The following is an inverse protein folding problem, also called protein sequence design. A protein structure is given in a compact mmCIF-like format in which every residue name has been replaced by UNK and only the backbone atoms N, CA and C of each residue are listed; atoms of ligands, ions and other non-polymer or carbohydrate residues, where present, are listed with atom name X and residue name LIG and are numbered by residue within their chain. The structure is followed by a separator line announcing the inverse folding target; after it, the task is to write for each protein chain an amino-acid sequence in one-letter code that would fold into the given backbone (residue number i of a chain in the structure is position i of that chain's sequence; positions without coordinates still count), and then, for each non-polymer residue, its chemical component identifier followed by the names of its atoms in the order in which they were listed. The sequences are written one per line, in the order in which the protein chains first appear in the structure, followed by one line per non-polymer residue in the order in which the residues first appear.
data_IF_997939498995
#
_entry.id   IF_997939498995
#
_cell.length_a   1.000
_cell.length_b   1.000
_cell.length_c   1.000
_cell.angle_alpha   90.00
_cell.angle_beta   90.00
_cell.angle_gamma   90.00
#
_symmetry.space_group_name_H-M   'P 1'
#
loop_
_entity.id
_entity.type
_entity.pdbx_description
1 polymer ?
#
# COMPACT_ATOMS: atom_id res chain seq x y z
N UNK A 1 4.05 -12.25 42.44
CA UNK A 1 3.83 -10.70 42.16
C UNK A 1 3.17 -10.32 43.31
N UNK A 2 3.44 -9.47 44.43
CA UNK A 2 2.10 -8.88 45.19
C UNK A 2 1.31 -7.70 44.03
N UNK A 3 -0.17 -8.06 44.71
CA UNK A 3 -0.80 -7.07 44.03
C UNK A 3 -0.76 -5.31 44.07
N UNK A 4 -0.36 -5.16 44.84
CA UNK A 4 0.04 -3.39 44.99
C UNK A 4 1.35 -3.03 43.80
N UNK A 5 2.36 -4.23 43.86
CA UNK A 5 3.45 -3.70 43.24
C UNK A 5 3.45 -4.41 41.48
N UNK A 6 2.27 -5.20 41.45
CA UNK A 6 1.47 -5.38 39.97
C UNK A 6 1.00 -3.98 39.22
N UNK A 7 -0.16 -3.58 40.51
CA UNK A 7 -0.86 -2.41 40.08
C UNK A 7 0.28 -1.35 39.97
N UNK A 8 1.00 -1.37 40.59
CA UNK A 8 1.79 0.11 40.66
C UNK A 8 2.87 0.12 39.19
N UNK A 9 3.30 -0.99 38.62
CA UNK A 9 3.61 -1.38 37.50
C UNK A 9 3.14 -1.34 36.79
N UNK A 10 1.68 -1.50 36.24
CA UNK A 10 0.01 -1.54 35.08
C UNK A 10 0.12 0.06 34.96
N UNK A 11 -0.12 0.81 36.19
CA UNK A 11 -0.24 2.45 36.80
C UNK A 11 0.53 3.00 36.31
N UNK A 12 1.68 2.63 36.78
CA UNK A 12 2.88 3.78 36.42
C UNK A 12 3.64 3.83 35.49
N UNK A 13 3.85 2.59 34.89
CA UNK A 13 4.48 2.36 33.42
C UNK A 13 3.60 1.90 32.72
N UNK A 14 2.81 0.62 32.14
CA UNK A 14 2.31 0.43 31.05
C UNK A 14 1.20 1.49 30.81
N UNK A 15 0.61 1.78 31.58
CA UNK A 15 -1.02 2.70 31.49
C UNK A 15 -0.51 4.04 30.73
N UNK A 16 0.93 4.62 31.05
CA UNK A 16 1.36 5.91 30.64
C UNK A 16 1.57 5.37 29.12
N UNK A 17 2.44 4.32 29.11
CA UNK A 17 3.73 4.13 27.39
C UNK A 17 2.27 3.83 26.53
N UNK A 18 0.86 2.89 26.81
CA UNK A 18 -0.23 2.52 25.74
C UNK A 18 -0.84 3.74 25.35
N UNK A 19 -0.69 4.53 26.58
CA UNK A 19 -1.98 5.82 26.31
C UNK A 19 -0.87 7.04 25.49
N UNK A 20 0.40 7.06 25.13
CA UNK A 20 0.95 7.91 24.33
C UNK A 20 1.36 7.40 23.45
N UNK A 21 1.09 6.20 23.15
CA UNK A 21 1.24 5.61 21.61
C UNK A 21 -0.24 5.57 21.04
N UNK A 22 -1.31 5.71 21.72
CA UNK A 22 -2.63 5.92 21.32
C UNK A 22 -2.83 7.37 21.04
N UNK A 23 -2.57 8.36 22.02
CA UNK A 23 -2.50 9.62 21.17
C UNK A 23 -1.75 9.79 19.87
N UNK A 24 -0.50 9.45 19.77
CA UNK A 24 0.20 9.87 18.93
C UNK A 24 0.06 8.97 17.44
N UNK A 25 -1.22 7.75 17.46
CA UNK A 25 -1.85 7.15 16.47
C UNK A 25 -3.01 7.77 16.31
N UNK A 26 -3.71 8.30 17.17
CA UNK A 26 -5.20 8.56 16.69
C UNK A 26 -5.32 9.73 17.48
N UNK A 27 -5.71 10.62 15.97
CA UNK A 27 -5.93 12.00 16.42
C UNK A 27 -7.29 12.78 17.19
N UNK A 28 -7.53 13.47 17.71
CA UNK A 28 -8.92 13.48 18.46
C UNK A 28 -9.22 12.77 20.02
N UNK A 29 -8.30 11.24 20.09
CA UNK A 29 -8.31 10.62 21.27
C UNK A 29 -8.38 11.84 22.89
N UNK A 30 -8.16 12.76 22.91
CA UNK A 30 -8.19 13.67 23.78
C UNK A 30 -8.95 14.32 23.65
N UNK A 31 -10.10 14.37 23.14
CA UNK A 31 -11.23 15.01 22.52
C UNK A 31 -12.44 14.16 23.82
N UNK A 32 -12.45 13.02 23.56
CA UNK A 32 -13.16 11.83 24.11
C UNK A 32 -13.30 11.83 25.75
N UNK A 33 -14.65 11.34 26.19
CA UNK A 33 -14.70 11.30 27.88
C UNK A 33 -13.66 10.51 28.07
N UNK A 34 -13.37 10.37 29.10
CA UNK A 34 -12.48 8.65 29.88
C UNK A 34 -12.70 7.33 29.89
N UNK A 35 -13.78 7.55 29.64
CA UNK A 35 -14.78 5.93 29.78
C UNK A 35 -14.71 6.21 28.15
N UNK A 36 -14.59 6.63 27.13
CA UNK A 36 -14.24 6.36 25.57
C UNK A 36 -12.77 5.82 25.28
N UNK A 37 -12.00 6.60 26.11
CA UNK A 37 -10.38 6.29 26.10
C UNK A 37 -10.04 5.29 26.84
N UNK A 38 -10.86 5.11 27.96
CA UNK A 38 -10.43 3.97 28.66
C UNK A 38 -10.61 2.35 27.77
N UNK A 39 -11.28 2.15 26.70
CA UNK A 39 -11.99 1.50 26.26
C UNK A 39 -10.86 1.69 25.04
N UNK A 40 -10.67 2.59 24.87
CA UNK A 40 -9.87 2.68 23.43
C UNK A 40 -8.04 1.44 23.64
N UNK A 41 -7.84 2.46 25.34
CA UNK A 41 -6.62 2.04 25.88
C UNK A 41 -6.78 0.09 25.85
N UNK A 42 -8.15 -0.02 26.82
CA UNK A 42 -8.66 -1.63 26.78
C UNK A 42 -7.71 -2.30 25.19
N UNK A 43 -8.80 -1.95 24.73
CA UNK A 43 -8.14 -2.57 23.31
C UNK A 43 -6.55 -2.58 22.49
N UNK A 44 -6.39 -1.24 22.45
CA UNK A 44 -4.69 -1.38 22.58
C UNK A 44 -3.60 -2.24 23.07
N UNK A 45 -4.03 -2.25 24.66
CA UNK A 45 -3.06 -3.36 25.24
C UNK A 45 -3.38 -4.36 25.10
N UNK A 46 -4.57 -5.00 24.80
CA UNK A 46 -5.38 -6.79 24.71
C UNK A 46 -4.72 -6.67 23.19
N UNK A 47 -4.63 -5.77 22.20
CA UNK A 47 -4.88 -6.05 20.17
C UNK A 47 -3.33 -5.71 20.09
N UNK A 48 -2.45 -5.13 20.72
CA UNK A 48 -1.63 -4.01 20.83
C UNK A 48 -1.81 -2.61 19.49
N UNK A 49 -1.07 -2.20 20.27
CA UNK A 49 -1.49 -0.35 20.03
C UNK A 49 -0.88 -0.21 18.48
N UNK A 50 0.30 -0.41 18.38
CA UNK A 50 1.07 -0.35 16.74
C UNK A 50 -0.28 -1.05 16.12
N UNK A 51 -1.30 -1.82 16.03
CA UNK A 51 -2.97 -2.23 15.13
C UNK A 51 -3.51 -1.42 14.37
N UNK A 52 -3.20 0.01 15.17
CA UNK A 52 -4.20 0.85 14.42
C UNK A 52 -3.32 1.33 12.99
N UNK A 53 -1.93 0.98 12.98
CA UNK A 53 -1.65 1.14 11.46
C UNK A 53 -1.36 0.32 10.89
N UNK A 54 -1.19 -1.44 11.26
CA UNK A 54 -1.17 -2.91 10.71
C UNK A 54 -1.66 -2.84 9.73
N UNK A 55 -1.26 -3.43 8.75
CA UNK A 55 -2.26 -3.72 7.18
C UNK A 55 -2.76 -5.06 7.42
N UNK A 56 -4.00 -5.28 6.37
CA UNK A 56 -4.16 -6.40 6.74
C UNK A 56 -5.73 -6.77 7.21
N UNK A 57 -6.40 -7.58 7.28
CA UNK A 57 -7.91 -7.86 7.20
C UNK A 57 -8.21 -8.05 9.10
N UNK A 58 -6.94 -8.36 9.55
CA UNK A 58 -7.32 -8.92 11.43
C UNK A 58 -6.86 -7.35 11.66
N UNK A 59 -6.28 -6.42 11.48
CA UNK A 59 -6.87 -5.19 11.70
C UNK A 59 -7.32 -4.06 11.17
N UNK A 60 -8.43 -4.56 10.64
CA UNK A 60 -9.47 -3.66 9.37
C UNK A 60 -10.29 -3.04 10.60
N UNK A 61 -10.82 -3.09 11.54
CA UNK A 61 -11.61 -2.93 12.88
C UNK A 61 -10.49 -1.33 13.44
N UNK A 62 -9.55 -2.29 13.92
CA UNK A 62 -8.45 -0.79 14.84
C UNK A 62 -8.24 0.39 13.47
N UNK A 63 -7.92 0.07 12.39
CA UNK A 63 -8.17 1.24 11.62
C UNK A 63 -8.95 1.98 11.05
N UNK A 64 -10.28 1.43 11.13
CA UNK A 64 -11.46 2.21 11.13
C UNK A 64 -12.10 2.83 12.54
N UNK A 65 -11.72 2.04 13.05
CA UNK A 65 -11.60 3.25 14.63
C UNK A 65 -10.97 4.51 14.87
N UNK A 66 -9.68 4.26 13.87
CA UNK A 66 -8.69 5.10 13.99
C UNK A 66 -9.34 6.42 12.95
N UNK A 67 -10.43 6.01 11.84
CA UNK A 67 -10.46 6.49 10.93
C UNK A 67 -12.03 7.48 11.15
N UNK A 68 -12.63 6.77 12.39
CA UNK A 68 -13.86 7.28 12.87
C UNK A 68 -13.80 8.73 14.11
N UNK A 69 -12.45 8.00 14.67
CA UNK A 69 -11.69 9.13 15.77
C UNK A 69 -11.04 10.75 14.92
N UNK A 70 -10.46 9.93 13.98
CA UNK A 70 -9.92 11.23 13.19
C UNK A 70 -11.09 12.24 12.56
N UNK A 71 -12.08 11.49 12.11
CA UNK A 71 -13.54 12.01 11.16
C UNK A 71 -14.85 12.32 12.16
N UNK A 72 -14.79 11.86 13.55
CA UNK A 72 -15.47 12.68 14.58
C UNK A 72 -16.93 11.47 14.45
N UNK A 73 -16.97 10.52 13.34
CA UNK A 73 -17.50 9.77 13.62
C UNK A 73 -17.74 8.55 14.51
N UNK A 74 -18.00 9.00 15.87
CA UNK A 74 -17.59 8.05 16.92
C UNK A 74 -18.67 6.82 16.87
N UNK A 75 -19.97 7.43 16.65
CA UNK A 75 -21.00 6.63 16.16
C UNK A 75 -20.84 5.18 15.75
N UNK A 76 -20.06 4.71 15.51
CA UNK A 76 -19.13 3.71 14.36
C UNK A 76 -18.56 2.60 15.43
N UNK A 77 -17.99 3.27 16.64
CA UNK A 77 -16.81 3.00 17.48
C UNK A 77 -18.04 1.68 17.93
N UNK A 78 -18.82 1.65 18.13
CA UNK A 78 -19.25 0.42 19.31
C UNK A 78 -19.34 -0.66 18.15
N UNK A 79 -20.16 -0.32 17.20
CA UNK A 79 -20.10 -1.68 16.41
C UNK A 79 -18.82 -2.20 15.84
N UNK A 80 -17.76 -1.44 15.43
CA UNK A 80 -16.51 -1.60 15.32
C UNK A 80 -16.02 -2.91 16.27
N UNK A 81 -16.04 -2.60 17.45
CA UNK A 81 -15.68 -3.06 18.89
C UNK A 81 -16.47 -4.72 18.52
N UNK A 82 -17.56 -4.28 18.63
CA UNK A 82 -18.61 -6.02 18.65
C UNK A 82 -18.08 -6.35 17.35
N UNK A 83 -17.63 -5.74 16.14
CA UNK A 83 -17.22 -7.08 14.98
C UNK A 83 -16.02 -7.76 14.73
N UNK A 84 -15.29 -6.89 16.14
CA UNK A 84 -13.98 -7.75 16.39
C UNK A 84 -13.83 -9.15 16.90
N UNK A 85 -15.53 -9.34 17.55
CA UNK A 85 -15.41 -11.01 18.00
C UNK A 85 -15.23 -12.10 16.78
N UNK A 86 -15.33 -11.74 15.57
CA UNK A 86 -15.27 -12.58 14.50
C UNK A 86 -14.07 -13.19 14.30
N UNK A 87 -12.66 -12.26 14.96
CA UNK A 87 -11.24 -12.98 15.06
C UNK A 87 -10.87 -14.03 16.28
N UNK A 88 -12.43 -14.19 17.07
CA UNK A 88 -11.84 -15.46 17.93
C UNK A 88 -13.62 -15.70 18.68
N UNK A 89 -14.12 -16.59 17.68
CA UNK A 89 -15.31 -17.23 17.77
C UNK A 89 -15.85 -18.06 18.90
N UNK A 90 -14.79 -18.45 19.29
CA UNK A 90 -14.67 -19.72 20.25
C UNK A 90 -14.29 -18.97 21.85
N UNK A 91 -13.71 -17.69 22.39
CA UNK A 91 -13.46 -17.54 23.45
C UNK A 91 -14.49 -16.69 23.83
N UNK A 92 -15.64 -17.57 24.81
CA UNK A 92 -16.67 -16.63 25.36
C UNK A 92 -16.17 -15.27 26.57
N UNK A 93 -14.95 -15.05 27.03
CA UNK A 93 -14.47 -14.15 28.15
C UNK A 93 -14.20 -13.08 27.09
N UNK A 94 -13.95 -12.96 25.86
CA UNK A 94 -13.50 -11.89 25.17
C UNK A 94 -14.52 -11.38 24.07
N UNK A 95 -15.37 -12.24 24.26
CA UNK A 95 -17.04 -12.00 23.52
C UNK A 95 -17.37 -10.99 24.19
N UNK A 96 -17.79 -11.55 26.01
CA UNK A 96 -18.45 -10.89 26.83
C UNK A 96 -17.49 -9.29 26.90
N UNK A 97 -15.99 -8.95 26.60
CA UNK A 97 -15.73 -8.36 27.17
C UNK A 97 -15.87 -6.89 25.87
N UNK A 98 -15.72 -7.44 24.67
CA UNK A 98 -16.00 -6.48 23.90
C UNK A 98 -17.24 -5.81 23.43
N UNK A 99 -18.82 -6.95 24.38
CA UNK A 99 -19.74 -6.27 24.34
C UNK A 99 -20.08 -5.33 25.71
N UNK A 100 -19.15 -5.31 26.39
CA UNK A 100 -18.78 -4.46 27.90
C UNK A 100 -18.18 -3.42 27.14
N UNK A 101 -17.13 -3.20 26.72
CA UNK A 101 -16.32 -2.33 25.78
C UNK A 101 -16.93 -1.19 25.06
N UNK A 102 -17.72 -1.51 24.50
CA UNK A 102 -19.16 -1.06 23.24
C UNK A 102 -19.75 -0.25 24.11
N UNK A 103 -20.12 -1.25 25.04
CA UNK A 103 -21.33 -0.55 26.40
C UNK A 103 -21.08 0.48 26.94
N UNK A 104 -19.48 0.03 27.23
CA UNK A 104 -18.80 1.46 27.80
C UNK A 104 -18.56 2.67 27.23
N UNK A 105 -17.92 2.55 25.94
CA UNK A 105 -17.84 3.25 25.07
C UNK A 105 -19.49 4.16 24.81
N UNK A 106 -20.38 3.29 24.15
CA UNK A 106 -21.71 4.32 24.07
C UNK A 106 -22.26 4.91 25.64
N UNK A 107 -21.59 4.68 26.96
CA UNK A 107 -21.92 5.41 27.57
C UNK A 107 -21.60 6.71 27.82
N UNK A 108 -19.72 6.18 27.44
CA UNK A 108 -18.92 7.82 27.64
C UNK A 108 -19.24 8.66 26.14
N UNK A 109 -20.08 8.26 25.24
CA UNK A 109 -20.44 9.12 23.98
C UNK A 109 -21.70 9.87 24.63
N UNK A 110 -22.86 9.17 25.59
CA UNK A 110 -24.01 9.75 26.23
C UNK A 110 -23.65 10.40 27.00
N UNK A 111 -22.59 10.96 27.87
CA UNK A 111 -21.82 12.11 28.85
C UNK A 111 -21.38 12.70 27.98
N UNK A 112 -20.44 12.99 26.81
CA UNK A 112 -19.59 13.98 26.28
C UNK A 112 -19.77 14.29 24.94
N UNK A 113 -20.09 13.17 24.03
CA UNK A 113 -20.86 13.55 23.38
C UNK A 113 -22.45 13.21 22.39
N UNK A 114 -23.60 13.36 22.75
CA UNK A 114 -24.96 13.26 23.03
C UNK A 114 -25.33 12.98 21.08
N UNK A 115 -24.58 14.10 20.55
CA UNK A 115 -25.18 14.21 18.86
C UNK A 115 -24.87 12.61 18.50
N UNK A 116 -23.12 12.28 18.95
CA UNK A 116 -23.19 11.27 18.01
C UNK A 116 -23.51 10.11 19.04
N UNK A 117 -24.04 9.84 20.27
CA UNK A 117 -24.66 9.06 20.96
C UNK A 117 -26.25 8.88 20.26
N UNK A 118 -26.98 9.82 20.07
CA UNK A 118 -28.02 9.48 19.29
C UNK A 118 -27.83 8.92 17.69
N UNK A 119 -27.25 9.02 17.15
CA UNK A 119 -26.90 8.39 15.83
C UNK A 119 -26.72 6.76 15.70
N UNK A 120 -26.49 6.08 17.49
CA UNK A 120 -26.46 4.58 17.61
C UNK A 120 -27.51 4.00 17.32
N UNK A 121 -28.57 4.50 17.00
CA UNK A 121 -29.85 3.81 16.81
C UNK A 121 -30.00 3.48 15.53
N UNK A 122 -29.39 4.43 14.35
CA UNK A 122 -29.19 4.46 13.06
C UNK A 122 -27.87 4.08 12.53
N UNK A 123 -27.10 3.95 13.09
CA UNK A 123 -25.35 3.75 12.45
C UNK A 123 -25.96 2.17 12.10
N UNK A 124 -25.74 1.85 10.60
CA UNK A 124 -25.51 0.64 10.32
C UNK A 124 -24.53 -0.49 11.15
N UNK A 125 -24.75 -1.35 11.03
CA UNK A 125 -23.50 -2.82 11.46
C UNK A 125 -22.35 -2.87 10.61
N UNK A 126 -21.08 -2.49 11.00
CA UNK A 126 -20.31 -2.78 10.25
C UNK A 126 -20.38 -4.13 9.11
N UNK A 127 -19.74 -4.08 8.18
CA UNK A 127 -19.68 -5.17 6.94
C UNK A 127 -18.36 -5.97 7.82
N UNK A 128 -18.45 -7.48 7.60
CA UNK A 128 -17.64 -8.03 7.83
C UNK A 128 -16.15 -8.33 7.16
N UNK A 129 -15.21 -7.71 8.13
CA UNK A 129 -13.74 -6.87 6.84
C UNK A 129 -13.36 -8.51 6.58
N UNK A 130 -13.16 -10.14 7.02
CA UNK A 130 -13.19 -10.93 5.95
C UNK A 130 -13.91 -11.00 4.68
N UNK A 131 -15.44 -10.71 4.79
CA UNK A 131 -16.21 -10.73 3.51
C UNK A 131 -15.75 -9.50 2.55
N UNK A 132 -15.15 -8.00 3.35
CA UNK A 132 -14.52 -7.62 2.07
C UNK A 132 -13.68 -7.58 1.90
N UNK A 133 -12.71 -8.70 2.10
CA UNK A 133 -11.45 -9.03 1.97
C UNK A 133 -11.63 -9.55 1.09
N UNK A 134 -12.48 -10.99 1.37
CA UNK A 134 -12.96 -11.89 0.20
C UNK A 134 -13.35 -11.00 -1.53
N UNK A 135 -14.05 -10.54 -0.85
CA UNK A 135 -14.83 -9.60 -2.09
C UNK A 135 -12.96 -8.78 -2.98
N UNK A 136 -12.16 -8.35 -1.97
CA UNK A 136 -11.66 -7.86 -2.88
C UNK A 136 -9.94 -8.63 -3.18
N UNK A 137 -10.21 -9.81 -3.17
CA UNK A 137 -9.47 -10.87 -3.54
C UNK A 137 -9.89 -11.33 -4.96
N UNK A 138 -11.10 -11.81 -4.73
CA UNK A 138 -11.86 -12.20 -5.35
C UNK A 138 -12.26 -11.37 -6.95
N UNK A 139 -12.33 -10.28 -6.88
CA UNK A 139 -12.59 -9.24 -7.90
C UNK A 139 -11.47 -8.79 -8.66
N UNK A 140 -9.91 -9.22 -8.10
CA UNK A 140 -8.83 -9.16 -8.11
C UNK A 140 -8.53 -10.17 -9.47
N UNK A 141 -8.23 -11.41 -8.54
CA UNK A 141 -8.61 -12.59 -9.21
C UNK A 141 -9.13 -12.71 -10.40
N UNK A 142 -10.74 -12.17 -11.11
CA UNK A 142 -11.02 -11.63 -11.86
C UNK A 142 -11.22 -10.79 -12.86
N UNK A 143 -9.52 -10.13 -12.80
CA UNK A 143 -9.20 -8.88 -13.46
C UNK A 143 -9.57 -7.31 -13.21
N UNK A 144 -10.40 -7.25 -11.70
CA UNK A 144 -10.72 -5.77 -11.25
C UNK A 144 -9.54 -5.28 -10.38
N UNK A 145 -8.22 -5.01 -10.66
CA UNK A 145 -7.16 -4.40 -10.44
C UNK A 145 -7.29 -3.36 -9.67
N UNK A 146 -8.43 -2.78 -10.04
CA UNK A 146 -8.39 -1.17 -9.11
C UNK A 146 -8.88 -1.30 -7.78
N UNK A 147 -9.29 -2.62 -7.30
CA UNK A 147 -10.37 -2.72 -6.00
C UNK A 147 -9.35 -2.39 -5.05
N UNK A 148 -8.07 -2.22 -4.62
CA UNK A 148 -7.98 -1.61 -4.04
C UNK A 148 -6.57 -2.33 -2.84
N UNK A 149 -5.94 -2.43 -2.03
CA UNK A 149 -5.37 -3.77 -1.23
C UNK A 149 -6.45 -4.30 -0.67
N UNK A 150 -6.18 -5.86 -0.32
CA UNK A 150 -6.69 -6.44 0.21
C UNK A 150 -6.63 -6.01 1.86
N UNK A 151 -7.36 -5.32 2.25
CA UNK A 151 -7.03 -5.36 3.90
C UNK A 151 -8.20 -4.74 4.83
N UNK A 152 -9.73 -5.40 3.75
CA UNK A 152 -11.00 -5.71 4.87
C UNK A 152 -11.37 -4.37 4.79
N UNK A 153 -11.26 -3.32 3.82
CA UNK A 153 -11.85 -2.02 4.60
C UNK A 153 -12.30 -1.70 3.43
N UNK A 154 -13.46 -1.25 3.53
CA UNK A 154 -14.45 -0.55 2.77
C UNK A 154 -14.66 1.15 2.57
N UNK A 155 -14.23 1.40 2.17
CA UNK A 155 -14.49 2.92 1.89
C UNK A 155 -15.38 3.62 1.47
N UNK A 156 -16.85 3.97 1.59
CA UNK A 156 -17.90 4.98 0.97
C UNK A 156 -17.30 5.77 -0.13
N UNK A 157 -17.73 5.44 -1.42
CA UNK A 157 -16.92 5.82 -2.84
C UNK A 157 -15.83 5.72 -3.33
N UNK A 158 -15.14 4.60 -2.50
CA UNK A 158 -13.47 4.16 -2.63
C UNK A 158 -13.77 3.14 -3.75
N UNK A 159 -12.41 2.76 -4.19
CA UNK A 159 -12.44 2.03 -5.21
C UNK A 159 -12.41 0.42 -5.40
N UNK A 160 -13.12 0.01 -3.99
CA UNK A 160 -13.66 -1.35 -3.42
C UNK A 160 -15.33 -1.23 -4.56
N UNK A 161 -15.52 -0.26 -4.13
CA UNK A 161 -17.44 0.00 -4.73
C UNK A 161 -17.45 0.37 -5.83
N UNK A 162 -16.18 0.66 -6.51
CA UNK A 162 -16.72 1.27 -7.69
C UNK A 162 -16.04 -0.01 -8.54
N UNK A 163 -15.44 -1.18 -7.90
CA UNK A 163 -15.29 -2.32 -8.56
C UNK A 163 -16.06 -3.02 -8.41
N UNK A 164 -16.75 -3.40 -7.64
CA UNK A 164 -18.33 -3.94 -7.28
C UNK A 164 -19.75 -3.23 -8.33
N UNK A 165 -19.35 -2.40 -8.69
CA UNK A 165 -20.16 -1.60 -9.15
C UNK A 165 -20.11 -2.06 -11.04
N UNK A 166 -19.14 -1.78 -11.38
CA UNK A 166 -18.31 -2.82 -12.23
C UNK A 166 -18.19 -4.12 -12.69
N UNK A 167 -18.14 -5.00 -11.71
CA UNK A 167 -18.46 -6.44 -11.41
C UNK A 167 -20.20 -6.60 -12.04
N UNK A 168 -20.87 -5.66 -11.20
CA UNK A 168 -22.21 -6.06 -11.72
C UNK A 168 -22.79 -5.54 -12.58
N UNK A 169 -22.36 -4.63 -13.22
CA UNK A 169 -22.58 -4.25 -14.52
C UNK A 169 -21.96 -4.91 -15.61
N UNK A 170 -21.14 -5.58 -15.53
CA UNK A 170 -20.83 -6.91 -16.43
C UNK A 170 -21.54 -7.73 -16.65
N UNK A 171 -22.28 -8.13 -15.49
CA UNK A 171 -23.19 -8.96 -15.40
C UNK A 171 -24.48 -8.85 -15.46
N UNK A 172 -24.82 -7.89 -15.75
CA UNK A 172 -26.53 -7.59 -15.55
C UNK A 172 -27.15 -7.44 -14.12
N UNK A 173 -26.11 -7.37 -12.79
CA UNK A 173 -26.64 -7.54 -11.52
C UNK A 173 -27.01 -6.30 -11.47
N UNK A 174 -28.00 -5.76 -10.12
CA UNK A 174 -28.76 -4.94 -9.60
C UNK A 174 -27.16 -3.61 -9.35
N UNK A 175 -26.90 -2.80 -9.68
CA UNK A 175 -26.17 -2.03 -9.80
C UNK A 175 -26.15 -1.27 -8.30
N UNK A 176 -25.92 -1.77 -7.32
CA UNK A 176 -25.92 -1.78 -6.02
C UNK A 176 -23.95 -1.95 -5.20
N UNK A 177 -23.42 -0.77 -4.54
CA UNK A 177 -21.96 -1.06 -4.12
C UNK A 177 -22.25 -2.02 -2.51
N UNK A 178 -23.26 -2.40 -2.52
CA UNK A 178 -23.18 -3.34 -1.28
C UNK A 178 -22.65 -4.79 -1.68
N UNK A 179 -21.89 -5.21 -0.33
CA UNK A 179 -21.76 -6.29 0.20
C UNK A 179 -22.54 -7.10 0.27
N UNK A 180 -23.52 -7.96 -0.78
CA UNK A 180 -25.03 -8.70 0.00
C UNK A 180 -24.67 -10.15 -0.37
N UNK A 181 -25.40 -10.95 0.08
CA UNK A 181 -25.61 -12.53 -0.50
C UNK A 181 -25.66 -12.35 -1.89
N UNK A 182 -26.36 -11.60 -2.59
CA UNK A 182 -26.33 -12.09 -4.31
C UNK A 182 -24.94 -12.08 -4.95
N UNK A 183 -23.83 -10.95 -3.96
CA UNK A 183 -22.70 -10.88 -4.62
C UNK A 183 -21.76 -11.45 -4.56
N UNK A 184 -21.94 -11.91 -3.02
CA UNK A 184 -20.71 -12.96 -2.40
C UNK A 184 -20.97 -14.99 -3.45
N UNK A 185 -22.52 -14.80 -3.52
CA UNK A 185 -23.38 -15.86 -4.05
C UNK A 185 -22.39 -15.94 -5.54
N UNK A 186 -22.53 -15.20 -5.96
CA UNK A 186 -21.66 -14.98 -8.12
C UNK A 186 -20.53 -15.13 -7.62
N UNK A 187 -19.86 -14.08 -6.74
CA UNK A 187 -18.26 -14.54 -6.50
C UNK A 187 -17.35 -15.77 -6.47
N UNK A 188 -18.58 -16.64 -5.76
CA UNK A 188 -17.79 -17.89 -5.27
C UNK A 188 -18.57 -18.55 -6.59
N UNK A 189 -18.87 -18.17 -7.55
CA UNK A 189 -19.08 -19.45 -8.33
C UNK A 189 -17.36 -19.44 -9.52
N UNK A 190 -17.14 -20.66 -10.03
CA UNK A 190 -16.02 -20.97 -11.01
C UNK A 190 -16.18 -19.73 -12.05
N UNK A 191 -15.71 -19.15 -12.55
CA UNK A 191 -15.56 -18.08 -13.60
C UNK A 191 -14.31 -17.61 -14.34
N UNK A 192 -14.44 -17.28 -15.09
CA UNK A 192 -13.34 -16.53 -15.77
C UNK A 192 -12.64 -15.10 -15.96
N UNK A 193 -11.53 -15.20 -15.49
CA UNK A 193 -11.51 -13.71 -15.79
C UNK A 193 -11.71 -12.64 -17.14
N UNK A 194 -12.17 -10.88 -16.73
CA UNK A 194 -12.01 -10.50 -17.58
C UNK A 194 -11.21 -10.39 -18.83
N UNK A 195 -11.71 -10.47 -19.86
CA UNK A 195 -10.98 -10.52 -20.92
C UNK A 195 -10.14 -9.37 -21.22
N UNK A 196 -9.07 -9.11 -21.22
CA UNK A 196 -8.64 -7.46 -21.07
C UNK A 196 -9.01 -6.99 -22.97
N UNK A 197 -9.63 -6.03 -22.91
CA UNK A 197 -9.87 -5.55 -24.82
C UNK A 197 -8.47 -5.80 -25.66
N UNK A 198 -8.80 -5.96 -26.50
CA UNK A 198 -7.67 -7.02 -27.74
C UNK A 198 -6.69 -5.73 -27.87
N UNK A 199 -7.14 -3.90 -27.79
CA UNK A 199 -6.31 -3.30 -27.90
C UNK A 199 -5.50 -2.97 -26.76
N UNK A 200 -5.60 -3.04 -25.79
CA UNK A 200 -4.58 -2.87 -24.62
C UNK A 200 -4.04 -4.64 -24.72
N UNK A 201 -4.38 -5.41 -24.92
CA UNK A 201 -3.51 -6.74 -24.89
C UNK A 201 -1.75 -6.64 -25.93
N UNK A 202 -2.87 -5.63 -27.15
CA UNK A 202 -1.37 -5.42 -28.32
C UNK A 202 -0.85 -4.24 -27.90
N UNK A 203 -1.13 -3.58 -26.75
CA UNK A 203 -0.49 -1.94 -26.85
C UNK A 203 0.87 -1.94 -26.62
N UNK A 204 1.96 -0.85 -27.18
CA UNK A 204 3.04 -0.86 -27.25
C UNK A 204 3.88 0.31 -26.08
N UNK A 205 5.00 0.22 -26.08
CA UNK A 205 5.25 1.92 -25.34
C UNK A 205 5.20 3.10 -25.95
N UNK A 206 4.61 2.70 -27.33
CA UNK A 206 4.38 3.95 -27.99
C UNK A 206 3.31 4.35 -27.97
N UNK A 207 2.22 3.44 -27.93
CA UNK A 207 0.62 3.73 -27.13
C UNK A 207 0.63 4.53 -25.98
N UNK A 208 1.85 4.15 -24.86
CA UNK A 208 1.64 4.78 -23.59
C UNK A 208 2.58 5.89 -23.37
N UNK A 209 2.80 6.04 -24.50
CA UNK A 209 3.35 7.52 -24.74
C UNK A 209 2.25 8.47 -25.34
N UNK A 210 1.74 8.38 -25.94
CA UNK A 210 1.18 8.95 -26.67
C UNK A 210 -0.72 9.61 -26.07
N UNK A 211 -0.67 8.42 -25.04
CA UNK A 211 -1.91 8.58 -23.78
C UNK A 211 -1.28 9.21 -22.55
N UNK A 212 0.13 9.77 -22.58
CA UNK A 212 0.79 10.63 -22.08
C UNK A 212 1.56 10.33 -20.69
N UNK A 213 1.53 8.95 -20.23
CA UNK A 213 2.23 8.37 -19.42
C UNK A 213 3.56 8.84 -18.84
N UNK A 214 3.24 9.61 -17.27
CA UNK A 214 4.42 10.11 -17.02
C UNK A 214 5.50 9.34 -16.44
N UNK A 215 5.14 7.77 -16.33
CA UNK A 215 6.54 6.72 -16.14
C UNK A 215 7.26 6.90 -17.31
N UNK A 216 6.52 6.90 -18.70
CA UNK A 216 7.00 6.57 -19.80
C UNK A 216 7.83 7.86 -20.09
N UNK A 217 7.15 8.98 -19.95
CA UNK A 217 8.27 10.33 -19.76
C UNK A 217 9.30 10.47 -19.42
N UNK A 218 8.98 10.37 -17.43
CA UNK A 218 10.75 10.41 -16.60
C UNK A 218 11.24 9.18 -17.45
N UNK A 219 10.93 7.50 -17.84
CA UNK A 219 11.84 6.85 -18.37
C UNK A 219 13.05 6.87 -19.24
N UNK A 220 11.61 7.73 -20.54
CA UNK A 220 12.52 8.67 -21.73
C UNK A 220 13.16 9.84 -21.69
N UNK A 221 13.38 10.49 -20.12
CA UNK A 221 14.35 11.21 -20.03
C UNK A 221 15.29 10.84 -19.44
N UNK A 222 15.12 9.88 -18.59
CA UNK A 222 16.24 9.06 -17.69
C UNK A 222 17.29 8.66 -18.78
N UNK A 223 16.85 7.72 -19.65
CA UNK A 223 17.17 6.82 -20.95
C UNK A 223 18.11 7.73 -21.99
N UNK A 224 17.54 9.05 -22.13
CA UNK A 224 18.26 10.28 -22.74
C UNK A 224 19.44 10.37 -21.94
N UNK A 225 19.11 10.61 -21.13
CA UNK A 225 20.25 11.22 -20.28
C UNK A 225 21.62 10.51 -20.21
N UNK A 226 20.91 9.00 -19.97
CA UNK A 226 22.05 8.56 -19.97
C UNK A 226 23.16 7.82 -21.66
N UNK A 227 21.95 7.91 -22.66
CA UNK A 227 22.07 8.42 -24.06
C UNK A 227 23.36 9.36 -24.40
N UNK A 228 23.04 10.16 -23.50
CA UNK A 228 23.96 11.51 -23.60
C UNK A 228 25.35 11.09 -23.06
N UNK A 229 25.83 10.23 -21.86
CA UNK A 229 26.55 9.76 -21.27
C UNK A 229 27.27 8.58 -22.56
N UNK A 230 26.81 7.89 -23.09
CA UNK A 230 27.25 6.96 -24.61
C UNK A 230 27.33 8.09 -25.67
N UNK A 231 27.15 9.39 -26.23
CA UNK A 231 27.85 9.93 -27.00
C UNK A 231 26.87 10.03 -28.17
N UNK A 232 25.34 10.09 -28.09
CA UNK A 232 24.62 11.17 -28.50
C UNK A 232 24.07 11.18 -29.91
N UNK A 233 24.04 9.93 -30.57
CA UNK A 233 23.47 9.44 -31.35
C UNK A 233 22.63 8.33 -30.97
N UNK A 234 20.99 8.84 -31.67
CA UNK A 234 19.83 8.25 -30.87
C UNK A 234 19.42 6.87 -32.04
N UNK A 235 19.08 5.79 -30.62
CA UNK A 235 19.03 4.36 -31.15
C UNK A 235 19.89 3.56 -30.65
N UNK A 236 20.61 3.59 -29.47
CA UNK A 236 20.50 2.62 -28.04
C UNK A 236 19.46 1.73 -27.10
N UNK A 237 19.35 0.75 -27.96
CA UNK A 237 17.97 0.10 -27.42
C UNK A 237 18.85 -1.00 -26.65
N UNK A 238 18.52 -2.10 -25.68
CA UNK A 238 19.61 -2.72 -24.95
C UNK A 238 20.70 -3.29 -25.76
N UNK A 239 20.87 -3.91 -26.84
CA UNK A 239 22.24 -4.39 -27.33
C UNK A 239 23.09 -3.10 -27.83
N UNK A 240 22.52 -1.94 -28.10
CA UNK A 240 23.72 -1.37 -28.45
C UNK A 240 24.35 -0.80 -26.77
N UNK A 241 23.77 -0.54 -25.44
CA UNK A 241 24.28 -0.20 -24.39
C UNK A 241 25.38 -1.20 -24.35
N UNK A 242 25.01 -2.92 -24.34
CA UNK A 242 26.08 -3.73 -24.43
C UNK A 242 27.33 -3.57 -25.17
N UNK A 243 27.24 -3.13 -26.61
CA UNK A 243 28.15 -2.64 -27.81
C UNK A 243 29.26 -2.10 -27.05
N UNK A 244 28.10 -1.06 -26.95
CA UNK A 244 29.32 0.47 -25.98
C UNK A 244 29.98 -0.15 -25.01
N UNK A 245 30.04 -0.69 -23.96
CA UNK A 245 30.53 -1.58 -22.99
C UNK A 245 31.15 -2.02 -23.48
N UNK A 246 31.39 -2.67 -24.26
CA UNK A 246 32.55 -3.62 -25.08
C UNK A 246 33.35 -2.95 -26.21
N UNK A 247 32.98 -2.08 -26.26
CA UNK A 247 33.66 -0.88 -27.44
C UNK A 247 34.40 0.02 -26.45
N UNK A 248 34.24 0.49 -25.36
CA UNK A 248 35.02 1.17 -24.09
C UNK A 248 35.65 0.01 -23.52
N UNK A 249 35.46 -1.16 -23.24
CA UNK A 249 36.07 -2.06 -22.50
C UNK A 249 37.90 -2.51 -23.97
N UNK A 250 37.31 -2.30 -24.78
CA UNK A 250 38.16 -2.35 -25.99
C UNK A 250 39.52 -1.59 -25.98
N UNK A 251 38.54 -0.79 -25.85
CA UNK A 251 39.41 1.07 -26.13
C UNK A 251 40.56 1.15 -24.73
N UNK A 252 39.67 0.75 -23.35
CA UNK A 252 40.76 0.66 -22.41
C UNK A 252 41.79 0.24 -22.34
N UNK A 253 41.01 -1.22 -22.99
CA UNK A 253 42.66 -2.19 -23.07
C UNK A 253 43.77 -1.88 -23.86
N UNK A 254 43.24 -1.59 -25.33
CA UNK A 254 44.49 -0.91 -26.00
C UNK A 254 45.32 0.39 -25.84
N UNK A 255 44.28 1.28 -24.45
CA UNK A 255 44.90 2.50 -23.90
C UNK A 255 46.69 1.90 -22.93
N UNK A 256 45.59 1.06 -22.38
CA UNK A 256 46.60 0.56 -21.32
C UNK A 256 47.55 -0.31 -22.09
N UNK A 257 47.46 -0.58 -22.98
CA UNK A 257 48.65 -1.34 -23.86
C UNK A 257 49.77 -0.04 -24.39
N UNK A 258 49.10 0.69 -25.06
CA UNK A 258 50.21 1.98 -25.73
C UNK A 258 50.38 2.62 -24.45
N UNK A 259 50.40 3.01 -23.57
CA UNK A 259 50.78 3.91 -22.13
C UNK A 259 51.42 3.03 -21.59
N UNK A 260 51.90 1.78 -21.48
CA UNK A 260 52.86 0.33 -20.96
C UNK A 260 54.04 1.03 -21.95
N UNK A 261 54.00 1.25 -23.05
CA UNK A 261 55.24 1.82 -24.05
C UNK A 261 55.39 3.36 -24.10
N UNK A 262 55.49 4.27 -23.40
CA UNK A 262 55.29 5.57 -23.26
C UNK A 262 56.52 5.91 -22.75
N UNK A 263 57.08 5.51 -21.75
CA UNK A 263 57.87 6.10 -20.58
C UNK A 263 57.71 6.93 -19.99
N UNK A 264 56.54 7.18 -19.23
CA UNK A 264 55.67 8.32 -18.54
C UNK A 264 56.11 8.29 -17.14
N UNK A 265 56.12 9.27 -16.58
CA UNK A 265 56.53 9.39 -14.94
C UNK A 265 54.90 8.78 -13.96
N UNK A 266 55.62 8.18 -12.85
CA UNK A 266 54.87 7.78 -12.20
C UNK A 266 53.37 8.62 -11.54
N UNK A 267 53.77 9.64 -11.80
CA UNK A 267 52.30 10.71 -11.34
C UNK A 267 51.91 11.19 -12.67
N UNK A 268 52.49 11.27 -13.86
CA UNK A 268 51.27 11.15 -15.00
C UNK A 268 50.51 9.84 -15.63
N UNK A 269 51.20 8.81 -15.15
CA UNK A 269 50.14 7.62 -14.97
C UNK A 269 48.62 7.45 -14.15
N UNK A 270 49.19 7.89 -12.73
CA UNK A 270 48.18 8.17 -11.90
C UNK A 270 46.91 9.13 -12.38
N UNK A 271 47.56 9.97 -12.46
CA UNK A 271 46.04 11.15 -13.34
C UNK A 271 45.49 10.80 -14.72
N UNK A 272 46.37 9.83 -15.26
CA UNK A 272 45.25 9.61 -16.55
C UNK A 272 44.86 8.07 -15.65
N UNK A 273 44.89 7.52 -15.00
CA UNK A 273 44.39 6.23 -14.33
C UNK A 273 43.00 6.96 -13.29
N UNK A 274 43.13 8.02 -12.95
CA UNK A 274 42.13 8.38 -12.31
C UNK A 274 40.80 9.03 -12.90
N UNK A 275 41.41 9.56 -13.64
CA UNK A 275 40.52 10.34 -15.13
C UNK A 275 39.58 8.98 -15.57
N UNK A 276 40.63 7.76 -15.97
CA UNK A 276 39.68 6.69 -16.49
C UNK A 276 39.01 6.16 -15.65
N UNK A 277 39.28 5.48 -14.66
CA UNK A 277 38.34 5.19 -12.98
C UNK A 277 36.74 6.55 -13.10
N UNK A 278 36.92 7.51 -13.26
CA UNK A 278 36.00 8.82 -13.18
C UNK A 278 34.73 8.14 -14.02
N UNK A 279 35.42 8.41 -15.28
CA UNK A 279 34.73 8.04 -16.29
C UNK A 279 34.07 6.64 -16.38
N UNK A 280 34.64 5.37 -16.19
CA UNK A 280 34.25 4.68 -16.24
C UNK A 280 33.64 4.47 -14.86
N UNK A 281 33.11 5.00 -13.82
CA UNK A 281 32.20 5.03 -12.51
C UNK A 281 30.75 6.11 -13.19
N UNK A 282 31.01 6.77 -13.83
CA UNK A 282 29.86 7.81 -14.89
C UNK A 282 29.42 7.02 -16.07
N UNK A 283 29.99 5.87 -16.60
CA UNK A 283 29.48 4.77 -17.66
C UNK A 283 28.89 4.03 -16.47
N UNK A 284 29.19 3.42 -15.73
CA UNK A 284 28.29 2.59 -15.08
C UNK A 284 27.54 2.74 -14.39
N UNK A 285 27.41 4.02 -13.74
CA UNK A 285 25.85 4.45 -13.67
C UNK A 285 25.13 5.41 -14.56
N UNK A 286 25.32 5.64 -15.99
CA UNK A 286 24.76 5.61 -16.88
C UNK A 286 23.84 4.37 -17.57
N UNK A 287 24.65 2.86 -17.66
CA UNK A 287 24.64 1.71 -17.89
C UNK A 287 23.48 1.42 -16.20
N UNK A 288 23.55 1.82 -15.64
CA UNK A 288 23.12 1.36 -14.23
C UNK A 288 21.08 2.04 -14.43
N UNK A 289 21.17 3.37 -14.56
CA UNK A 289 19.95 4.28 -15.25
C UNK A 289 19.48 3.83 -16.36
N UNK A 290 19.94 3.20 -17.37
CA UNK A 290 19.64 2.82 -18.40
C UNK A 290 18.21 1.69 -18.20
N UNK A 291 19.57 0.58 -17.77
CA UNK A 291 18.40 -0.66 -17.47
C UNK A 291 17.28 -0.42 -16.20
N UNK A 292 17.57 0.12 -14.88
CA UNK A 292 16.26 0.56 -14.67
C UNK A 292 15.43 1.04 -15.07
N UNK A 293 15.73 2.19 -15.90
CA UNK A 293 14.02 3.09 -16.66
C UNK A 293 14.16 2.06 -17.86
N UNK A 294 14.48 1.19 -18.06
CA UNK A 294 13.68 0.02 -19.12
C UNK A 294 13.29 -1.32 -18.75
N UNK A 295 13.83 -1.67 -17.42
CA UNK A 295 12.66 -2.44 -16.66
C UNK A 295 11.48 -1.73 -15.84
N UNK A 296 11.51 -0.49 -16.18
CA UNK A 296 10.13 -0.03 -15.47
C UNK A 296 9.22 0.36 -16.64
N UNK A 297 9.66 0.92 -17.87
CA UNK A 297 8.72 0.97 -19.09
C UNK A 297 8.30 -0.55 -18.74
N UNK A 298 8.74 -1.87 -19.32
CA UNK A 298 8.23 -3.14 -19.67
C UNK A 298 7.65 -3.33 -18.57
N UNK A 299 7.94 -3.43 -17.27
CA UNK A 299 6.54 -3.20 -15.91
C UNK A 299 5.42 -2.60 -15.98
N UNK A 300 5.58 -1.23 -16.22
CA UNK A 300 4.20 -0.23 -16.61
C UNK A 300 3.61 -0.81 -18.57
N UNK A 301 4.00 -1.32 -19.58
CA UNK A 301 3.30 -2.16 -20.44
C UNK A 301 2.92 -3.30 -20.06
N UNK A 302 3.52 -4.45 -18.91
CA UNK A 302 2.78 -5.48 -18.82
C UNK A 302 1.41 -5.22 -18.11
N UNK A 303 1.75 -4.04 -17.11
CA UNK A 303 1.20 -3.41 -15.80
C UNK A 303 -0.20 -3.02 -16.80
N UNK A 304 -0.05 -2.21 -18.31
CA UNK A 304 -1.06 -1.64 -18.41
C UNK A 304 -2.06 -2.67 -19.54
N UNK A 305 -1.13 -3.85 -20.17
CA UNK A 305 -1.28 -5.02 -20.63
C UNK A 305 -2.50 -5.52 -19.83
N UNK A 306 -1.69 -6.13 -18.59
CA UNK A 306 -2.95 -7.21 -17.45
C UNK A 306 -3.95 -6.19 -17.07
N UNK A 307 -4.27 -4.39 -17.47
CA UNK A 307 -4.94 -3.81 -17.02
C UNK A 307 -5.37 -3.63 -15.39
N UNK A 308 -3.58 -4.04 -14.74
CA UNK A 308 -3.49 -3.68 -13.47
C UNK A 308 -3.67 -2.33 -12.98
N UNK A 309 -3.31 -1.39 -13.51
CA UNK A 309 -3.17 0.40 -13.54
C UNK A 309 -3.81 0.85 -14.98
N UNK A 310 -5.02 1.63 -15.13
CA UNK A 310 -5.55 2.16 -16.12
C UNK A 310 -5.16 3.93 -15.68
#
# INVERSE_FOLDING_TARGET
IPWDVALEVFSNHDIPRYLAICRRLLPGLDELSPDCVGVILSIAFNRDAVGFNKPGPRWSEMRQIKAAIGSGELAKIPGLIRSMKRLWPDDKGLRIRRDDEAALFEHGLAASHPREHAKLATTPAPVDPDAIAYVQRRLRELGYYDVGQVDGEQSPQGRTEGMILAYRNARGLPLTPDIDDQLIAELGKPQTPRQVAETRATATVEDLRDEGSQTIALTDRAKRWAGKIFGGSGGLGGAGVLAWLTDRATQVSAAKDAVGGLGLTPGAIQAIAIGVATLVVVAGVGVLVWFVADTLEQRRLADYRAGKHA
#
